data_IF_907416767435
#
_entry.id   IF_907416767435
#
_cell.length_a   1.000
_cell.length_b   1.000
_cell.length_c   1.000
_cell.angle_alpha   90.00
_cell.angle_beta   90.00
_cell.angle_gamma   90.00
#
_symmetry.space_group_name_H-M   'P 1'
#
loop_
_entity.id
_entity.type
_entity.pdbx_description
1 polymer ?
#
# COMPACT_ATOMS: atom_id res chain seq x y z
N UNK A 1 4.25 29.50 4.41
CA UNK A 1 2.85 29.43 4.61
C UNK A 1 2.47 28.11 3.53
N UNK A 2 2.04 28.79 2.38
CA UNK A 2 1.31 28.11 1.74
C UNK A 2 1.92 26.95 1.08
N UNK A 3 3.85 27.17 0.69
CA UNK A 3 4.62 26.29 0.95
C UNK A 3 4.92 25.37 1.64
N UNK A 4 5.04 25.14 3.12
CA UNK A 4 4.76 24.26 3.97
C UNK A 4 3.14 23.17 3.97
N UNK A 5 2.21 23.99 3.54
CA UNK A 5 0.73 23.22 3.17
C UNK A 5 1.43 22.13 2.00
N UNK A 6 2.26 22.41 1.02
CA UNK A 6 2.17 21.48 -0.03
C UNK A 6 3.81 20.53 0.48
N UNK A 7 4.24 21.07 1.59
CA UNK A 7 5.36 20.04 1.59
C UNK A 7 4.85 18.95 2.70
N UNK A 8 3.84 19.49 3.52
CA UNK A 8 2.81 18.75 4.42
C UNK A 8 2.38 17.60 3.53
N UNK A 9 1.64 17.64 2.64
CA UNK A 9 0.94 16.64 1.31
C UNK A 9 2.05 16.18 1.11
N UNK A 10 2.93 15.86 0.17
CA UNK A 10 4.30 15.82 -0.41
C UNK A 10 4.79 14.83 1.17
N UNK A 11 4.95 15.08 1.72
CA UNK A 11 5.52 14.04 3.01
C UNK A 11 4.21 13.40 3.24
N UNK A 12 2.87 13.34 3.68
CA UNK A 12 1.65 12.34 3.66
C UNK A 12 0.61 12.65 3.50
N UNK A 13 0.32 12.78 2.12
CA UNK A 13 -1.02 12.55 1.24
C UNK A 13 -2.33 12.32 2.57
N UNK A 14 -1.99 11.38 3.57
CA UNK A 14 -3.54 11.39 4.67
C UNK A 14 -4.06 12.71 5.88
N UNK A 15 -2.90 13.73 5.30
CA UNK A 15 -3.03 14.74 6.71
C UNK A 15 -4.40 15.10 6.66
N UNK A 16 -5.20 15.33 7.52
CA UNK A 16 -6.53 15.93 7.97
C UNK A 16 -6.19 17.37 7.89
N UNK A 17 -7.19 18.39 7.71
CA UNK A 17 -7.21 19.89 7.39
C UNK A 17 -6.95 20.36 8.69
N UNK A 18 -7.25 19.62 9.94
CA UNK A 18 -7.16 19.89 11.55
C UNK A 18 -5.67 19.53 11.86
N UNK A 19 -5.43 18.26 11.43
CA UNK A 19 -4.06 18.14 11.61
C UNK A 19 -3.01 19.22 10.87
N UNK A 20 -3.45 19.74 9.55
CA UNK A 20 -2.37 20.35 9.13
C UNK A 20 -2.69 21.84 9.82
N UNK A 21 -3.81 22.12 10.55
CA UNK A 21 -3.98 23.59 11.20
C UNK A 21 -3.16 23.41 12.25
N UNK A 22 -2.88 22.23 12.98
CA UNK A 22 -2.31 22.20 14.53
C UNK A 22 -0.54 22.05 13.89
N UNK A 23 -0.35 21.51 12.74
CA UNK A 23 0.88 21.85 12.18
C UNK A 23 1.42 23.54 12.11
N UNK A 24 0.63 23.62 11.32
CA UNK A 24 0.57 25.50 11.30
C UNK A 24 1.23 25.99 12.30
N UNK A 25 -0.39 25.90 13.78
CA UNK A 25 -0.05 26.55 14.33
C UNK A 25 1.10 25.80 15.47
N UNK A 26 1.58 24.63 15.52
CA UNK A 26 3.10 24.34 16.16
C UNK A 26 4.07 25.38 15.00
N UNK A 27 4.58 24.91 14.09
CA UNK A 27 5.61 25.46 12.93
C UNK A 27 5.56 26.94 13.05
N UNK A 28 4.45 27.64 13.16
CA UNK A 28 4.55 29.09 12.85
C UNK A 28 3.72 29.99 13.95
N UNK A 29 3.23 29.43 15.00
CA UNK A 29 2.27 30.03 15.50
C UNK A 29 0.95 30.50 15.10
N UNK A 30 0.81 30.22 14.07
CA UNK A 30 -0.58 30.77 13.54
C UNK A 30 -1.98 29.55 13.46
N UNK A 31 -2.79 30.00 13.92
CA UNK A 31 -3.98 29.36 13.85
C UNK A 31 -5.23 29.86 12.76
N UNK A 32 -5.19 29.09 12.01
CA UNK A 32 -5.82 29.44 10.61
C UNK A 32 -6.88 28.29 10.45
N UNK A 33 -8.02 28.59 9.81
CA UNK A 33 -9.30 28.00 10.00
C UNK A 33 -9.04 26.34 8.50
N UNK A 34 -9.68 25.70 8.91
CA UNK A 34 -9.64 24.69 7.79
C UNK A 34 -10.34 24.78 6.46
N UNK A 35 -10.97 26.26 6.42
CA UNK A 35 -11.35 26.49 5.57
C UNK A 35 -10.33 27.11 4.47
N UNK A 36 -9.82 28.14 5.28
CA UNK A 36 -9.04 28.45 4.71
C UNK A 36 -7.67 27.47 3.83
N UNK A 37 -7.37 26.59 4.74
CA UNK A 37 -6.78 25.96 4.22
C UNK A 37 -6.97 24.93 3.36
N UNK A 38 -8.29 24.43 3.00
CA UNK A 38 -9.14 23.62 2.28
C UNK A 38 -8.96 24.72 0.65
N UNK A 39 -9.23 26.63 1.41
CA UNK A 39 -8.99 27.11 0.07
C UNK A 39 -7.68 27.36 -0.84
N UNK A 40 -6.93 27.36 -0.16
CA UNK A 40 -5.03 27.56 -0.60
C UNK A 40 -4.93 26.25 -1.22
N UNK A 41 -5.28 24.90 -0.57
CA UNK A 41 -5.17 24.07 -1.39
C UNK A 41 -5.96 23.19 -2.70
N UNK A 42 -6.96 24.21 -2.56
CA UNK A 42 -7.92 24.05 -3.94
C UNK A 42 -7.33 24.81 -5.13
N UNK A 43 -6.65 26.36 -4.18
CA UNK A 43 -5.74 26.95 -5.22
C UNK A 43 -4.47 26.62 -5.98
N UNK A 44 -4.32 25.39 -5.20
CA UNK A 44 -2.68 24.95 -5.62
C UNK A 44 -3.45 23.46 -6.37
N UNK A 45 -4.37 23.07 -6.68
CA UNK A 45 -4.91 22.17 -8.05
C UNK A 45 -4.70 21.03 -6.85
N UNK A 46 -5.14 21.07 -5.42
CA UNK A 46 -4.82 19.57 -4.32
C UNK A 46 -6.24 19.47 -4.20
N UNK A 47 -6.75 18.10 -4.73
CA UNK A 47 -7.93 17.13 -4.70
C UNK A 47 -8.09 16.33 -3.24
N UNK A 48 -9.06 16.25 -3.18
CA UNK A 48 -9.41 14.64 -2.22
C UNK A 48 -9.50 13.19 -3.61
N UNK A 49 -8.48 12.42 -2.68
CA UNK A 49 -8.72 11.20 -3.98
C UNK A 49 -8.27 10.01 -3.02
N UNK A 50 -9.28 8.59 -3.75
CA UNK A 50 -8.96 7.82 -3.02
C UNK A 50 -7.43 7.25 -3.08
N UNK A 51 -6.94 6.42 -2.17
CA UNK A 51 -5.25 6.67 -1.66
C UNK A 51 -4.49 4.65 -2.29
N UNK A 52 -4.13 4.87 -3.30
CA UNK A 52 -3.70 3.47 -3.96
C UNK A 52 -2.30 3.11 -2.84
N UNK A 53 -2.25 2.18 -1.93
CA UNK A 53 -1.01 1.29 -1.25
C UNK A 53 -0.30 1.09 -2.53
N UNK A 54 1.28 1.10 -1.99
CA UNK A 54 2.17 0.91 -2.61
C UNK A 54 3.07 0.10 -1.53
N UNK A 55 3.03 -1.42 -1.54
CA UNK A 55 3.98 -1.68 -0.74
C UNK A 55 5.49 -1.59 -1.51
N UNK A 56 6.50 -1.96 -0.83
CA UNK A 56 7.78 -2.02 -1.45
C UNK A 56 8.30 -2.77 -2.47
N UNK A 57 8.38 -2.71 -3.43
CA UNK A 57 8.70 -3.48 -4.61
C UNK A 57 10.12 -4.50 -4.26
N UNK A 58 10.81 -4.04 -3.85
CA UNK A 58 12.08 -5.06 -3.51
C UNK A 58 11.62 -6.23 -2.77
N UNK A 59 10.55 -6.28 -1.69
CA UNK A 59 10.35 -7.59 -1.02
C UNK A 59 9.44 -8.71 -2.20
N UNK A 60 9.01 -8.12 -2.87
CA UNK A 60 7.72 -8.56 -3.78
C UNK A 60 8.24 -9.47 -5.26
N UNK A 61 9.56 -8.88 -5.57
CA UNK A 61 10.12 -9.35 -6.89
C UNK A 61 11.88 -9.36 -6.61
N UNK A 62 11.85 -9.75 -5.18
CA UNK A 62 13.46 -10.24 -5.11
C UNK A 62 13.67 -11.15 -5.98
N UNK A 63 15.13 -11.59 -6.66
CA UNK A 63 15.62 -12.34 -6.88
C UNK A 63 15.51 -14.25 -6.22
N UNK A 64 15.33 -14.11 -5.15
CA UNK A 64 14.85 -15.10 -4.34
C UNK A 64 13.31 -15.31 -4.63
N UNK A 65 12.67 -14.31 -4.73
CA UNK A 65 10.97 -14.67 -4.72
C UNK A 65 11.26 -15.14 -6.39
N UNK A 66 11.85 -14.89 -7.30
CA UNK A 66 11.52 -14.84 -8.71
C UNK A 66 11.97 -16.26 -8.61
N UNK A 67 12.95 -16.63 -7.80
CA UNK A 67 13.06 -18.30 -8.05
C UNK A 67 12.32 -19.04 -7.69
N UNK A 68 12.05 -18.93 -6.09
CA UNK A 68 10.87 -19.85 -5.36
C UNK A 68 9.86 -19.78 -6.33
N UNK A 69 9.30 -18.88 -7.28
CA UNK A 69 7.69 -18.97 -8.01
C UNK A 69 8.76 -19.48 -8.97
N UNK A 70 9.27 -19.93 -9.68
CA UNK A 70 10.16 -20.68 -10.77
C UNK A 70 9.67 -22.28 -10.62
N UNK A 71 10.95 -22.11 -9.26
CA UNK A 71 10.89 -23.30 -8.76
C UNK A 71 9.26 -24.37 -8.32
N UNK A 72 8.69 -23.84 -7.89
CA UNK A 72 6.93 -24.08 -7.30
C UNK A 72 6.39 -24.54 -8.48
N UNK A 73 6.56 -23.94 -9.87
CA UNK A 73 5.50 -24.03 -11.24
C UNK A 73 6.36 -25.08 -11.35
N UNK A 74 7.49 -25.41 -11.82
CA UNK A 74 8.20 -26.72 -12.32
C UNK A 74 7.51 -27.34 -11.44
N UNK A 75 7.54 -27.86 -10.30
CA UNK A 75 7.03 -28.62 -9.46
C UNK A 75 5.88 -29.00 -9.39
N UNK A 76 4.95 -28.17 -9.65
CA UNK A 76 3.24 -27.77 -10.20
C UNK A 76 3.11 -28.45 -11.38
N UNK A 77 4.03 -28.55 -12.42
CA UNK A 77 3.81 -29.25 -13.68
C UNK A 77 4.30 -30.51 -13.71
N UNK A 78 5.01 -30.92 -12.72
CA UNK A 78 6.05 -32.21 -12.48
C UNK A 78 4.41 -32.94 -12.14
N UNK A 79 3.43 -32.60 -11.15
CA UNK A 79 2.81 -33.35 -10.69
C UNK A 79 1.29 -33.30 -11.51
N UNK A 80 0.87 -32.58 -11.92
CA UNK A 80 0.20 -32.45 -12.95
C UNK A 80 0.62 -33.51 -13.84
N UNK A 81 1.55 -33.48 -14.93
CA UNK A 81 1.93 -34.79 -15.88
C UNK A 81 2.04 -35.92 -15.13
N UNK A 82 2.20 -36.21 -13.42
CA UNK A 82 1.54 -37.56 -12.61
C UNK A 82 0.17 -37.96 -12.64
N UNK A 83 -0.29 -36.93 -13.12
CA UNK A 83 -1.80 -37.19 -12.22
C UNK A 83 -2.35 -36.85 -10.92
N UNK A 84 -1.36 -36.38 -10.20
CA UNK A 84 -1.32 -36.16 -8.90
C UNK A 84 -2.78 -35.27 -8.05
N UNK A 85 -3.45 -35.52 -7.01
CA UNK A 85 -4.38 -34.94 -6.40
C UNK A 85 -3.57 -33.43 -6.14
N UNK A 86 -3.78 -32.28 -6.83
CA UNK A 86 -3.28 -31.11 -5.97
C UNK A 86 -4.97 -30.63 -5.41
N UNK A 87 -4.40 -29.87 -4.12
CA UNK A 87 -4.54 -29.36 -2.93
C UNK A 87 -4.28 -27.98 -3.04
N UNK A 88 -5.11 -26.49 -3.26
CA UNK A 88 -4.80 -25.34 -2.53
C UNK A 88 -5.31 -24.95 -1.98
N UNK A 89 -4.48 -25.08 -0.58
CA UNK A 89 -4.73 -24.12 0.77
C UNK A 89 -3.71 -22.66 0.91
N UNK A 90 -4.95 -21.71 0.63
CA UNK A 90 -4.18 -20.24 1.13
C UNK A 90 -4.82 -19.69 2.78
N UNK A 91 -4.24 -18.90 3.44
CA UNK A 91 -4.36 -18.39 4.16
C UNK A 91 -4.67 -16.99 4.03
N UNK A 92 -6.09 -16.37 4.20
CA UNK A 92 -6.43 -14.79 3.87
C UNK A 92 -5.83 -14.48 4.82
N UNK A 93 -4.83 -13.61 5.15
CA UNK A 93 -4.17 -12.23 6.06
C UNK A 93 -5.27 -11.56 6.30
N UNK A 94 -5.57 -11.28 7.34
CA UNK A 94 -5.92 -9.61 7.65
C UNK A 94 -5.06 -8.88 7.73
N UNK A 95 -5.36 -7.64 6.55
CA UNK A 95 -4.51 -6.16 6.49
C UNK A 95 -4.35 -5.66 7.88
N UNK A 96 -3.56 -5.81 8.90
CA UNK A 96 -3.58 -4.76 9.94
C UNK A 96 -3.49 -3.48 9.65
N UNK A 97 -2.85 -2.95 8.15
CA UNK A 97 -2.74 -1.47 8.32
C UNK A 97 -4.07 -0.88 8.17
N UNK A 98 -4.05 0.09 9.25
CA UNK A 98 -5.17 1.09 9.35
C UNK A 98 -4.63 2.00 8.59
N UNK A 99 -5.63 2.79 7.44
CA UNK A 99 -5.15 3.87 6.68
C UNK A 99 -6.84 4.76 6.41
N UNK A 100 -6.60 6.04 6.43
CA UNK A 100 -7.78 6.86 5.53
C UNK A 100 -7.67 6.00 4.08
N UNK A 101 -8.98 6.07 3.53
CA UNK A 101 -9.05 5.37 2.28
C UNK A 101 -9.02 7.11 1.00
N UNK A 102 -9.06 7.75 1.77
CA UNK A 102 -8.94 9.25 0.82
C UNK A 102 -7.66 9.78 1.40
N UNK A 103 -7.02 10.81 0.67
CA UNK A 103 -5.60 11.52 0.90
C UNK A 103 -6.08 12.82 -0.53
N UNK A 104 -5.00 13.65 -0.41
CA UNK A 104 -4.60 14.63 -1.33
C UNK A 104 -3.57 14.64 -2.46
N UNK A 105 -3.84 14.79 -3.83
CA UNK A 105 -2.82 15.04 -3.97
C UNK A 105 -3.08 15.64 -5.30
N UNK A 106 -2.37 16.50 -6.25
CA UNK A 106 -2.51 17.06 -7.41
C UNK A 106 -3.44 16.61 -8.36
N UNK A 107 -4.24 17.30 -9.12
CA UNK A 107 -4.85 16.94 -10.15
C UNK A 107 -4.18 16.16 -11.20
N UNK A 108 -4.58 15.15 -12.31
CA UNK A 108 -3.99 14.07 -12.62
C UNK A 108 -2.74 12.85 -12.07
N UNK A 109 -2.62 13.43 -10.93
CA UNK A 109 -1.86 12.50 -10.02
C UNK A 109 -3.02 11.46 -8.77
N UNK A 110 -2.06 10.41 -8.62
CA UNK A 110 -2.48 9.58 -7.57
C UNK A 110 -2.27 9.99 -6.51
N UNK A 111 -2.75 9.76 -4.92
CA UNK A 111 -2.71 10.08 -3.83
C UNK A 111 -1.85 8.43 -3.79
N UNK A 112 -0.66 8.75 -2.84
CA UNK A 112 -0.33 7.28 -3.13
C UNK A 112 0.73 7.14 -1.31
N UNK A 113 0.43 5.99 -0.49
CA UNK A 113 1.17 5.56 0.57
C UNK A 113 1.81 4.12 0.02
N UNK A 114 3.40 4.61 0.11
CA UNK A 114 4.26 3.80 0.68
C UNK A 114 4.31 3.10 2.03
N UNK A 115 3.90 1.23 2.00
CA UNK A 115 4.10 1.24 3.24
C UNK A 115 5.21 0.28 3.72
N UNK A 116 5.86 -0.10 4.56
CA UNK A 116 6.74 -0.89 4.77
C UNK A 116 6.45 -2.61 4.28
N UNK A 117 7.25 -3.31 4.06
CA UNK A 117 6.58 -4.73 3.83
C UNK A 117 6.04 -5.61 5.28
N UNK A 118 4.80 -5.92 5.41
CA UNK A 118 4.75 -6.37 6.16
C UNK A 118 5.32 -7.97 6.62
N UNK A 119 6.12 -7.54 8.12
CA UNK A 119 7.02 -8.96 7.92
C UNK A 119 5.94 -9.86 8.37
N UNK A 120 4.77 -10.69 8.11
CA UNK A 120 4.02 -11.47 8.19
C UNK A 120 4.84 -12.37 7.53
N UNK A 121 4.93 -13.61 8.13
CA UNK A 121 5.15 -14.28 6.82
C UNK A 121 4.54 -14.68 5.76
N UNK A 122 4.62 -14.66 4.67
CA UNK A 122 4.06 -14.98 3.79
C UNK A 122 4.32 -16.34 3.80
N UNK A 123 3.18 -17.18 4.07
CA UNK A 123 2.80 -18.27 3.76
C UNK A 123 2.59 -18.56 2.27
N UNK A 124 3.38 -18.65 1.59
CA UNK A 124 3.06 -18.58 0.28
C UNK A 124 2.06 -19.47 -0.32
N UNK A 125 1.26 -19.49 -1.30
CA UNK A 125 0.30 -20.51 -1.49
C UNK A 125 1.06 -21.96 -1.52
N UNK A 126 0.46 -22.72 -0.59
CA UNK A 126 0.88 -24.25 -0.54
C UNK A 126 0.25 -24.83 -0.82
N UNK A 127 0.70 -25.32 -1.87
CA UNK A 127 -0.12 -26.79 -2.53
C UNK A 127 0.69 -27.93 -1.69
N UNK A 128 -0.72 -28.67 -1.41
CA UNK A 128 -0.11 -30.59 -0.85
C UNK A 128 -0.13 -30.86 -1.94
N UNK A 129 0.81 -31.81 -2.57
CA UNK A 129 0.60 -32.38 -3.69
C UNK A 129 0.51 -34.48 -2.70
N UNK A 130 -0.66 -35.06 -3.63
CA UNK A 130 -0.93 -36.66 -2.69
C UNK A 130 -1.01 -37.07 -4.20
N UNK A 131 0.02 -38.26 -3.58
CA UNK A 131 0.12 -39.17 -4.60
C UNK A 131 -1.26 -39.98 -4.63
N UNK A 132 -1.81 -40.86 -5.88
CA UNK A 132 -3.40 -41.06 -6.22
C UNK A 132 -3.47 -42.49 -5.02
N UNK A 133 -4.62 -42.42 -4.38
CA UNK A 133 -5.15 -43.55 -3.36
C UNK A 133 -5.67 -44.75 -4.22
N UNK A 134 -5.09 -45.44 -4.28
CA UNK A 134 -4.95 -46.85 -4.55
C UNK A 134 -6.42 -47.31 -4.06
#
# INVERSE_FOLDING_TARGET
MEAALVEYIEENCLYTLAQMQEMLHFDFGVRISTSLIRKKLCDKMYTMKHVHVRVELETCNSAQNIKKRKDFADSLLAHERNESFIVYYGETNYNIYCKRSQGRALIGERAVVKLPPSKVQTYSCNARFHPKWG
#
